data_IF_212403535994
#
_entry.id   IF_212403535994
#
_cell.length_a   1.000
_cell.length_b   1.000
_cell.length_c   1.000
_cell.angle_alpha   90.00
_cell.angle_beta   90.00
_cell.angle_gamma   90.00
#
_symmetry.space_group_name_H-M   'P 1'
#
loop_
_entity.id
_entity.type
_entity.pdbx_description
1 polymer ?
#
# COMPACT_ATOMS: atom_id res chain seq x y z
N UNK A 1 -31.94 -58.00 12.22
CA UNK A 1 -31.77 -56.94 12.87
C UNK A 1 -30.44 -56.58 12.54
N UNK A 2 -30.26 -55.25 12.40
CA UNK A 2 -29.44 -54.67 11.36
C UNK A 2 -27.97 -54.23 12.25
N UNK A 3 -26.87 -54.77 11.54
CA UNK A 3 -25.21 -53.26 11.82
C UNK A 3 -24.37 -54.38 11.07
N UNK A 4 -23.99 -54.14 10.10
CA UNK A 4 -22.32 -52.83 9.45
C UNK A 4 -21.60 -53.42 10.40
N UNK A 5 -20.20 -53.34 9.60
CA UNK A 5 -19.85 -52.64 8.56
C UNK A 5 -18.24 -53.30 8.22
N UNK A 6 -18.09 -53.08 6.63
CA UNK A 6 -16.91 -53.68 5.97
C UNK A 6 -15.84 -52.91 6.16
N UNK A 7 -14.24 -52.87 6.30
CA UNK A 7 -13.24 -52.43 6.16
C UNK A 7 -12.73 -53.09 5.10
N UNK A 8 -12.62 -52.57 4.03
CA UNK A 8 -11.52 -52.82 2.77
C UNK A 8 -11.19 -51.66 2.53
N UNK A 9 -9.37 -51.85 3.05
CA UNK A 9 -8.72 -50.63 2.89
C UNK A 9 -7.97 -50.43 1.46
N UNK A 10 -8.84 -49.65 0.79
CA UNK A 10 -8.46 -49.75 -0.71
C UNK A 10 -6.97 -48.34 -0.34
N UNK A 11 -5.94 -48.81 -0.74
CA UNK A 11 -4.53 -47.85 -0.54
C UNK A 11 -4.66 -47.25 -2.06
N UNK A 12 -5.43 -46.21 -2.51
CA UNK A 12 -4.80 -45.71 -3.97
C UNK A 12 -3.24 -44.60 -3.69
N UNK A 13 -2.87 -45.49 -4.29
CA UNK A 13 -1.19 -44.61 -4.49
C UNK A 13 -1.80 -44.18 -5.33
N UNK A 14 -1.99 -42.68 -5.25
CA UNK A 14 -1.32 -41.57 -6.93
C UNK A 14 0.01 -41.21 -6.59
N UNK A 15 0.49 -41.87 -7.63
CA UNK A 15 1.58 -41.28 -8.15
C UNK A 15 1.58 -40.09 -9.42
N UNK A 16 1.91 -38.75 -8.61
CA UNK A 16 2.08 -38.20 -8.94
C UNK A 16 3.74 -37.69 -9.88
N UNK A 17 3.88 -38.44 -10.98
CA UNK A 17 5.07 -37.32 -11.62
C UNK A 17 4.44 -36.12 -12.00
N UNK A 18 4.96 -35.44 -11.28
CA UNK A 18 5.06 -34.08 -11.77
C UNK A 18 6.54 -33.78 -12.90
N UNK A 19 6.59 -34.02 -13.85
CA UNK A 19 7.43 -33.44 -14.62
C UNK A 19 7.44 -32.19 -14.94
N UNK A 20 8.77 -31.61 -13.95
CA UNK A 20 9.15 -30.21 -13.65
C UNK A 20 9.86 -29.92 -15.13
N UNK A 21 9.38 -29.05 -15.76
CA UNK A 21 9.81 -28.15 -16.91
C UNK A 21 9.51 -26.93 -15.90
N UNK A 22 10.96 -26.58 -15.78
CA UNK A 22 11.48 -25.30 -15.30
C UNK A 22 11.56 -24.32 -16.25
N UNK A 23 10.12 -23.91 -16.55
CA UNK A 23 9.73 -22.27 -17.36
C UNK A 23 9.90 -21.39 -16.70
N UNK A 24 10.81 -20.25 -16.56
CA UNK A 24 10.83 -19.44 -15.67
C UNK A 24 10.29 -18.10 -16.23
N UNK A 25 9.07 -18.54 -16.31
CA UNK A 25 8.11 -17.47 -17.19
C UNK A 25 6.83 -17.66 -17.08
N UNK A 26 6.17 -18.48 -15.92
CA UNK A 26 4.87 -18.77 -15.33
C UNK A 26 4.75 -17.57 -14.61
N UNK A 27 3.20 -16.88 -15.34
CA UNK A 27 2.89 -15.73 -14.53
C UNK A 27 2.68 -15.89 -13.08
N UNK A 28 3.36 -15.49 -12.13
CA UNK A 28 2.94 -15.07 -10.77
C UNK A 28 1.79 -15.13 -10.52
N UNK A 29 0.68 -15.92 -9.46
CA UNK A 29 -0.29 -15.79 -9.01
C UNK A 29 -0.25 -15.46 -7.75
N UNK A 30 -0.44 -14.52 -7.04
CA UNK A 30 -0.15 -14.05 -5.59
C UNK A 30 -1.51 -14.92 -4.91
N UNK A 31 -0.68 -15.52 -3.68
CA UNK A 31 -1.47 -16.57 -2.85
C UNK A 31 -1.41 -18.28 -3.14
N UNK A 32 -0.55 -18.37 -4.68
CA UNK A 32 -0.48 -19.19 -4.97
C UNK A 32 0.47 -19.99 -4.39
N UNK A 33 0.47 -20.51 -3.18
CA UNK A 33 1.50 -20.94 -2.48
C UNK A 33 2.27 -22.18 -2.79
N UNK A 34 1.15 -22.85 -3.39
CA UNK A 34 1.53 -24.55 -3.84
C UNK A 34 2.08 -24.66 -5.29
N UNK A 35 2.32 -23.50 -5.40
CA UNK A 35 2.67 -23.28 -6.90
C UNK A 35 1.83 -24.09 -8.21
N UNK A 36 0.94 -24.02 -8.45
CA UNK A 36 -0.12 -24.91 -8.76
C UNK A 36 -0.74 -24.24 -9.87
N UNK A 37 -0.41 -22.97 -10.37
CA UNK A 37 -0.91 -21.74 -11.30
C UNK A 37 -2.12 -21.45 -11.13
N UNK A 38 -3.07 -21.61 -9.69
CA UNK A 38 -4.48 -21.33 -9.45
C UNK A 38 -4.16 -21.16 -7.86
N UNK A 39 -4.68 -19.93 -7.71
CA UNK A 39 -5.25 -19.16 -5.86
C UNK A 39 -6.84 -20.14 -5.90
N UNK A 40 -6.67 -21.74 -4.92
CA UNK A 40 -7.94 -21.50 -4.72
C UNK A 40 -7.70 -22.17 -3.20
N UNK A 41 -8.70 -23.33 -2.32
CA UNK A 41 -8.50 -23.99 -1.29
C UNK A 41 -7.00 -24.93 -1.02
N UNK A 42 -6.54 -25.24 -2.17
CA UNK A 42 -5.05 -26.31 -2.24
C UNK A 42 -4.62 -25.33 -1.33
N UNK A 43 -4.56 -23.89 -1.53
CA UNK A 43 -3.41 -23.09 -0.96
C UNK A 43 -3.16 -22.75 0.68
N UNK A 44 -4.52 -22.54 1.02
CA UNK A 44 -5.12 -22.43 1.87
C UNK A 44 -4.62 -23.83 3.23
N UNK A 45 -4.70 -25.16 2.70
CA UNK A 45 -4.64 -26.49 2.94
C UNK A 45 -2.64 -26.48 2.93
N UNK A 46 -2.18 -25.94 1.54
CA UNK A 46 -0.66 -26.35 1.90
C UNK A 46 -0.13 -25.52 2.77
N UNK A 47 -0.52 -23.94 3.34
CA UNK A 47 0.40 -23.66 4.36
C UNK A 47 -0.54 -24.17 6.01
N UNK A 48 -1.26 -24.15 6.35
CA UNK A 48 -2.05 -25.60 7.20
C UNK A 48 -1.05 -26.38 7.42
N UNK A 49 -0.61 -27.21 6.40
CA UNK A 49 -0.28 -28.62 6.61
C UNK A 49 1.06 -28.18 6.84
N UNK A 50 1.83 -27.22 6.40
CA UNK A 50 3.09 -27.03 6.91
C UNK A 50 3.37 -26.44 8.27
N UNK A 51 2.23 -25.50 8.17
CA UNK A 51 2.21 -25.70 9.76
C UNK A 51 1.73 -26.53 11.12
N UNK A 52 1.36 -27.35 10.53
CA UNK A 52 0.69 -28.23 11.87
C UNK A 52 1.21 -29.43 11.66
N UNK A 53 1.32 -30.09 10.31
CA UNK A 53 2.38 -31.34 10.17
C UNK A 53 3.28 -31.45 9.05
N UNK A 54 4.37 -30.67 9.77
CA UNK A 54 5.52 -30.67 9.01
C UNK A 54 5.39 -29.95 7.27
N UNK A 55 4.57 -29.92 6.37
CA UNK A 55 4.59 -29.87 5.12
C UNK A 55 5.73 -29.23 4.78
N UNK A 56 6.30 -29.12 3.86
CA UNK A 56 7.17 -28.46 2.95
C UNK A 56 6.73 -26.58 3.08
N UNK A 57 7.84 -25.95 3.39
CA UNK A 57 7.42 -24.68 3.40
C UNK A 57 7.22 -23.91 1.78
N UNK A 58 5.90 -23.10 1.86
CA UNK A 58 6.14 -22.42 0.80
C UNK A 58 7.12 -21.76 0.49
N UNK A 59 7.79 -21.74 -0.97
CA UNK A 59 8.42 -21.20 -1.71
C UNK A 59 8.84 -19.77 -1.54
N UNK A 60 9.84 -19.01 -0.73
CA UNK A 60 9.99 -18.11 -0.10
C UNK A 60 10.20 -17.00 -1.74
N UNK A 61 10.65 -17.19 -2.26
CA UNK A 61 10.59 -16.69 -3.67
C UNK A 61 9.41 -16.74 -4.85
N UNK A 62 7.89 -17.64 -4.00
CA UNK A 62 7.46 -17.26 -4.65
C UNK A 62 6.78 -15.58 -4.78
N UNK A 63 6.87 -14.67 -3.43
CA UNK A 63 6.94 -13.59 -3.67
C UNK A 63 8.27 -12.46 -3.72
N UNK A 64 9.37 -13.31 -4.97
CA UNK A 64 10.60 -13.04 -5.03
C UNK A 64 10.78 -11.53 -5.41
N UNK A 65 10.66 -10.39 -4.30
CA UNK A 65 10.31 -9.11 -4.97
C UNK A 65 9.57 -8.51 -3.59
N UNK A 66 8.47 -8.81 -3.09
CA UNK A 66 7.56 -8.29 -2.62
C UNK A 66 7.49 -9.26 -1.22
N UNK A 67 8.01 -8.94 0.11
CA UNK A 67 8.16 -9.15 1.58
C UNK A 67 6.70 -9.17 2.18
N UNK A 68 6.55 -9.97 3.09
CA UNK A 68 4.97 -10.42 3.22
C UNK A 68 5.16 -8.05 4.67
N UNK A 69 5.80 -8.16 4.86
CA UNK A 69 6.23 -6.82 5.80
C UNK A 69 7.19 -6.12 6.06
N UNK A 70 7.15 -4.92 5.84
CA UNK A 70 9.15 -4.16 6.16
C UNK A 70 8.39 -3.06 6.95
N UNK A 71 9.69 -3.08 7.91
CA UNK A 71 10.13 -1.78 9.13
C UNK A 71 10.68 -0.72 8.66
N UNK A 72 10.06 -0.04 9.48
CA UNK A 72 11.20 1.77 9.26
C UNK A 72 11.84 2.09 10.53
N UNK A 73 12.71 3.24 10.65
CA UNK A 73 13.74 3.31 11.52
C UNK A 73 13.23 2.60 12.83
N UNK A 74 12.40 3.69 12.70
CA UNK A 74 11.61 3.62 14.48
C UNK A 74 11.04 2.19 15.11
N UNK A 75 10.77 1.52 14.48
CA UNK A 75 10.58 0.17 14.30
C UNK A 75 9.16 -0.52 13.52
N UNK A 76 8.32 0.77 13.36
CA UNK A 76 7.06 0.21 12.66
C UNK A 76 6.68 -0.42 11.37
N UNK A 77 5.86 -1.62 11.96
CA UNK A 77 5.84 -2.60 10.71
C UNK A 77 4.88 -2.57 10.08
N UNK A 78 4.53 -2.58 8.63
CA UNK A 78 3.68 -2.16 8.01
C UNK A 78 3.43 -3.94 6.50
N UNK A 79 2.59 -4.08 6.66
CA UNK A 79 1.97 -5.08 5.65
C UNK A 79 2.64 -4.58 4.41
N UNK A 80 2.79 -5.20 3.64
CA UNK A 80 2.91 -5.28 1.72
C UNK A 80 2.07 -5.80 0.92
N UNK A 81 1.85 -5.23 -0.14
CA UNK A 81 1.17 -5.92 -1.39
C UNK A 81 1.90 -5.73 -2.72
N UNK A 82 1.97 -7.30 -3.64
CA UNK A 82 2.09 -6.81 -4.48
C UNK A 82 1.35 -6.56 -5.54
N UNK A 83 1.59 -5.25 -6.50
CA UNK A 83 0.36 -4.87 -7.39
C UNK A 83 1.36 -4.62 -8.85
N UNK A 84 0.83 -5.25 -10.05
CA UNK A 84 1.55 -5.59 -10.79
C UNK A 84 3.21 -6.18 -10.72
N UNK A 85 3.82 -5.46 -10.53
CA UNK A 85 5.29 -5.52 -10.61
C UNK A 85 5.82 -4.84 -9.54
N UNK A 86 4.82 -3.98 -9.06
CA UNK A 86 5.34 -3.13 -8.00
C UNK A 86 4.90 -3.50 -6.08
N UNK A 87 5.73 -3.73 -4.98
CA UNK A 87 5.52 -4.03 -3.80
C UNK A 87 5.14 -2.85 -3.14
N UNK A 88 4.07 -2.58 -2.41
CA UNK A 88 3.51 -1.73 -2.47
C UNK A 88 3.48 -2.12 -0.38
N UNK A 89 4.26 -0.52 0.42
CA UNK A 89 2.83 -0.68 1.74
C UNK A 89 1.35 -0.82 2.09
N UNK A 90 1.13 -1.39 2.60
CA UNK A 90 -0.28 -0.88 2.82
C UNK A 90 -0.54 -0.30 4.26
N UNK A 91 -0.20 0.22 5.04
CA UNK A 91 -0.27 1.46 5.64
C UNK A 91 0.76 2.70 5.71
N UNK A 92 -0.12 3.57 5.95
CA UNK A 92 0.99 5.02 5.78
C UNK A 92 1.66 5.09 6.59
N UNK A 93 2.95 5.58 6.16
CA UNK A 93 4.36 5.91 7.14
C UNK A 93 3.75 7.06 8.31
N UNK A 94 4.59 6.25 9.72
CA UNK A 94 4.89 6.87 11.29
C UNK A 94 5.92 6.99 11.49
N UNK A 95 6.86 7.00 11.05
CA UNK A 95 8.07 7.73 10.89
C UNK A 95 8.55 8.80 11.66
N UNK A 96 8.87 8.91 12.49
CA UNK A 96 9.48 10.48 13.04
C UNK A 96 10.97 10.45 13.11
N UNK A 97 12.05 9.51 12.78
CA UNK A 97 13.20 9.68 12.42
C UNK A 97 13.66 9.45 10.68
N UNK A 98 14.60 10.42 10.49
CA UNK A 98 15.12 9.58 8.68
C UNK A 98 15.90 8.48 9.18
N UNK A 99 15.65 7.83 8.27
CA UNK A 99 16.76 6.39 8.05
C UNK A 99 17.84 6.67 8.54
N UNK A 100 18.76 7.86 8.60
CA UNK A 100 20.26 7.90 9.55
C UNK A 100 20.05 8.23 10.78
N UNK A 101 18.88 8.07 11.61
CA UNK A 101 18.51 8.54 12.38
C UNK A 101 18.62 9.94 13.71
N UNK A 102 18.53 10.82 12.51
CA UNK A 102 18.05 11.98 12.70
C UNK A 102 16.53 12.47 12.98
N UNK A 103 16.04 12.89 13.94
CA UNK A 103 14.69 13.60 14.29
C UNK A 103 14.10 14.13 13.24
N UNK A 104 12.96 14.01 12.71
CA UNK A 104 12.07 14.89 12.24
C UNK A 104 11.49 15.83 12.63
N UNK A 105 11.37 17.46 12.45
CA UNK A 105 10.94 18.35 13.16
C UNK A 105 9.00 17.81 13.15
N UNK A 106 8.99 17.65 14.68
CA UNK A 106 7.63 17.79 14.55
C UNK A 106 7.03 19.02 14.66
N UNK A 107 6.25 19.46 14.00
CA UNK A 107 5.45 21.21 14.41
C UNK A 107 3.73 20.77 13.83
N UNK A 108 3.26 21.24 15.09
CA UNK A 108 1.81 21.43 15.50
C UNK A 108 1.49 22.67 15.19
N UNK A 109 2.18 24.00 15.14
CA UNK A 109 1.89 25.69 15.43
C UNK A 109 1.73 25.56 14.01
N UNK A 110 0.27 26.50 13.09
CA UNK A 110 0.35 26.25 12.18
C UNK A 110 1.02 27.81 11.51
N UNK A 111 1.37 28.75 11.86
CA UNK A 111 2.54 29.52 11.61
C UNK A 111 3.90 29.44 11.26
N UNK A 112 4.01 28.21 12.17
CA UNK A 112 5.41 27.75 11.85
C UNK A 112 5.46 27.05 10.95
N UNK A 113 4.49 26.21 10.69
CA UNK A 113 4.38 25.36 9.58
C UNK A 113 4.16 26.00 8.04
N UNK A 114 3.71 26.61 7.76
CA UNK A 114 3.43 27.94 6.80
C UNK A 114 5.12 28.66 6.24
N UNK A 115 5.81 28.67 7.36
CA UNK A 115 7.02 28.87 7.33
C UNK A 115 8.20 27.83 6.72
N UNK A 116 7.59 26.74 7.14
CA UNK A 116 9.24 25.53 6.71
C UNK A 116 9.23 25.35 5.45
N UNK A 117 10.84 25.38 5.21
CA UNK A 117 11.71 24.91 4.29
C UNK A 117 12.18 23.56 4.68
N UNK A 118 12.16 22.96 5.34
CA UNK A 118 12.71 22.00 6.03
C UNK A 118 11.66 20.91 6.34
N UNK A 119 12.23 19.52 6.49
CA UNK A 119 11.41 18.49 6.44
C UNK A 119 10.69 18.50 7.82
N UNK A 120 9.15 18.10 7.85
CA UNK A 120 8.71 18.24 9.15
C UNK A 120 7.21 17.28 8.89
N UNK A 121 6.70 17.01 9.91
CA UNK A 121 5.63 15.72 9.86
C UNK A 121 4.77 16.76 11.19
N UNK A 122 3.16 16.43 11.02
CA UNK A 122 2.27 16.40 12.49
C UNK A 122 1.06 15.32 11.66
N UNK A 123 0.69 15.26 13.31
CA UNK A 123 -1.14 14.01 13.06
C UNK A 123 -1.90 15.08 12.77
N UNK A 124 -2.90 14.13 11.97
CA UNK A 124 -4.57 15.13 11.70
C UNK A 124 -4.74 15.65 13.17
N UNK A 125 -5.04 17.17 13.45
CA UNK A 125 -5.60 18.02 14.32
C UNK A 125 -4.51 17.65 15.54
N UNK A 126 -3.38 17.83 15.29
CA UNK A 126 -2.37 17.49 16.32
C UNK A 126 -2.75 16.47 17.15
N UNK A 127 -3.30 14.96 16.73
CA UNK A 127 -3.91 14.14 17.43
C UNK A 127 -3.17 12.79 17.65
N UNK A 128 -2.58 12.57 18.30
CA UNK A 128 -1.51 10.98 18.19
C UNK A 128 -2.59 9.91 18.04
N UNK A 129 -3.46 10.12 18.75
CA UNK A 129 -4.71 8.43 18.83
C UNK A 129 -4.97 8.41 17.04
N UNK A 130 -4.90 9.53 16.10
CA UNK A 130 -4.86 9.17 14.88
C UNK A 130 -4.18 8.27 14.38
N UNK A 131 -2.50 8.25 14.75
CA UNK A 131 -1.46 7.63 13.97
C UNK A 131 -1.40 5.95 13.81
N UNK A 132 -2.16 5.42 14.54
CA UNK A 132 -2.19 4.14 14.51
C UNK A 132 -2.80 3.47 13.41
N UNK A 133 -4.25 4.62 13.13
CA UNK A 133 -4.95 3.85 11.89
C UNK A 133 -4.64 4.42 10.65
N UNK A 134 -4.45 6.05 10.74
CA UNK A 134 -4.13 6.96 9.45
C UNK A 134 -2.73 7.12 8.81
N UNK A 135 -1.71 7.13 10.03
CA UNK A 135 -0.39 7.46 9.86
C UNK A 135 -0.22 8.41 9.97
N UNK A 136 0.91 9.55 9.44
CA UNK A 136 1.18 10.53 10.12
C UNK A 136 1.32 11.65 8.76
N UNK A 137 1.27 12.53 8.85
CA UNK A 137 1.30 13.67 7.57
C UNK A 137 2.64 14.49 7.78
N UNK A 138 3.25 14.57 6.37
CA UNK A 138 4.55 15.04 6.16
C UNK A 138 4.68 16.35 5.13
N UNK A 139 5.72 17.11 5.05
CA UNK A 139 5.44 17.96 4.16
C UNK A 139 6.80 17.43 3.50
N UNK A 140 6.76 18.19 1.97
CA UNK A 140 6.97 17.49 0.61
C UNK A 140 8.78 17.84 1.40
N UNK A 141 9.32 18.76 2.17
CA UNK A 141 10.55 19.13 2.80
C UNK A 141 10.90 17.61 3.21
N UNK A 142 10.37 17.07 4.14
CA UNK A 142 10.52 15.72 4.50
C UNK A 142 11.03 14.28 3.51
N UNK A 143 9.37 14.38 2.48
CA UNK A 143 9.72 13.56 0.58
C UNK A 143 11.16 13.82 0.36
N UNK A 144 11.64 14.33 0.58
CA UNK A 144 12.87 15.12 -0.80
C UNK A 144 13.86 14.84 0.12
N UNK A 145 14.09 14.93 1.46
CA UNK A 145 14.97 15.03 2.56
C UNK A 145 16.36 14.08 2.02
N UNK A 146 17.61 13.94 1.69
CA UNK A 146 18.95 13.18 1.26
C UNK A 146 19.15 12.46 2.19
N UNK A 147 18.20 12.57 3.44
CA UNK A 147 18.19 11.29 4.79
C UNK A 147 17.13 10.23 5.13
N UNK A 148 16.00 9.99 4.04
CA UNK A 148 15.37 9.64 3.46
C UNK A 148 14.56 8.89 4.76
N UNK A 149 13.29 8.94 4.46
CA UNK A 149 11.82 8.80 5.30
C UNK A 149 11.71 6.71 5.21
N UNK A 150 12.03 6.26 4.11
CA UNK A 150 11.65 5.16 3.83
C UNK A 150 12.78 4.22 4.03
N UNK A 151 11.70 2.86 5.03
CA UNK A 151 12.85 2.12 4.98
C UNK A 151 14.10 1.51 4.27
N UNK A 152 14.71 0.90 4.49
CA UNK A 152 15.94 0.36 3.45
C UNK A 152 15.84 -0.37 2.47
N UNK A 153 16.40 -0.15 1.53
CA UNK A 153 15.63 -1.09 0.09
C UNK A 153 14.11 -0.93 -0.73
N UNK A 154 13.57 0.63 0.11
CA UNK A 154 12.43 1.53 -0.26
C UNK A 154 12.32 2.50 -0.49
N UNK A 155 11.91 2.98 -1.35
CA UNK A 155 11.52 4.43 -2.02
C UNK A 155 10.01 5.18 -1.36
N UNK A 156 10.15 6.46 -1.49
CA UNK A 156 8.50 7.10 -1.94
C UNK A 156 8.48 7.16 -3.31
N UNK A 157 7.42 6.66 -3.58
CA UNK A 157 6.99 6.52 -5.10
C UNK A 157 6.76 7.71 -5.85
N UNK A 158 7.70 7.65 -7.16
CA UNK A 158 7.91 8.57 -8.10
C UNK A 158 6.26 8.36 -9.12
N UNK A 159 6.42 9.66 -9.43
CA UNK A 159 4.50 9.92 -10.02
C UNK A 159 4.39 9.09 -11.59
N UNK A 160 5.83 8.50 -11.82
CA UNK A 160 6.08 7.18 -13.00
C UNK A 160 5.46 6.20 -12.17
N UNK A 161 6.07 5.79 -11.02
CA UNK A 161 5.63 4.35 -10.10
C UNK A 161 3.63 4.57 -9.62
N UNK A 162 3.62 5.59 -9.64
CA UNK A 162 2.11 5.66 -9.62
C UNK A 162 1.31 5.32 -10.67
N UNK A 163 1.75 5.92 -11.74
CA UNK A 163 1.06 5.94 -12.73
C UNK A 163 1.12 4.11 -13.43
N UNK A 164 2.71 3.97 -13.09
CA UNK A 164 2.44 2.01 -13.26
C UNK A 164 0.89 1.16 -12.49
N UNK A 165 1.23 1.46 -11.43
CA UNK A 165 0.16 1.10 -10.33
C UNK A 165 -1.40 1.10 -11.10
N UNK A 166 -1.71 2.70 -11.28
CA UNK A 166 -2.98 3.17 -11.93
C UNK A 166 -2.95 2.16 -13.40
N UNK A 167 -2.19 2.38 -14.10
CA UNK A 167 -2.50 1.13 -15.43
C UNK A 167 -2.27 -0.21 -14.63
N UNK A 168 -1.85 -0.81 -13.95
CA UNK A 168 -1.81 -2.19 -13.26
C UNK A 168 -3.58 -2.28 -13.38
N UNK A 169 -4.57 -1.19 -12.80
CA UNK A 169 -5.81 -1.35 -12.22
C UNK A 169 -6.36 -1.10 -13.38
N UNK A 170 -6.19 -0.83 -14.76
CA UNK A 170 -7.18 -0.71 -15.72
C UNK A 170 -7.32 0.67 -16.49
N UNK A 171 -6.24 1.85 -15.55
CA UNK A 171 -6.08 2.80 -16.90
C UNK A 171 -5.19 2.67 -18.24
N UNK A 172 -5.64 3.49 -19.04
CA UNK A 172 -4.93 3.62 -19.91
C UNK A 172 -3.33 4.18 -19.83
N UNK A 173 -2.94 4.34 -20.58
CA UNK A 173 -1.32 5.55 -20.58
C UNK A 173 -1.93 6.72 -20.66
N UNK A 174 -2.63 6.90 -21.71
CA UNK A 174 -2.81 8.47 -22.36
C UNK A 174 -3.88 8.88 -21.06
N UNK A 175 -4.59 8.34 -20.20
CA UNK A 175 -5.44 8.83 -19.20
C UNK A 175 -4.75 8.82 -18.13
N UNK A 176 -3.47 7.85 -17.91
CA UNK A 176 -2.25 8.16 -16.47
C UNK A 176 -1.98 9.63 -16.45
N UNK A 177 -1.49 9.79 -17.86
CA UNK A 177 -0.28 11.12 -18.69
C UNK A 177 -1.46 12.19 -18.25
N UNK A 178 -3.16 12.33 -17.81
CA UNK A 178 -3.58 13.90 -17.58
C UNK A 178 -3.30 14.10 -16.36
N UNK A 179 -3.64 15.08 -15.85
CA UNK A 179 -3.95 16.18 -14.21
C UNK A 179 -5.56 15.85 -14.14
N UNK A 180 -5.89 15.98 -12.82
CA UNK A 180 -7.42 16.33 -12.30
C UNK A 180 -7.74 14.73 -11.94
N UNK A 181 -8.71 14.45 -11.79
CA UNK A 181 -9.46 13.36 -12.02
C UNK A 181 -9.74 12.53 -13.31
N UNK A 182 -9.52 11.58 -13.01
CA UNK A 182 -9.05 10.33 -13.94
C UNK A 182 -8.87 8.73 -13.98
N UNK A 183 -9.01 8.44 -15.01
CA UNK A 183 -9.49 6.58 -14.81
C UNK A 183 -11.14 6.90 -14.92
N UNK A 184 -11.85 5.73 -14.40
CA UNK A 184 -13.16 5.32 -13.78
C UNK A 184 -13.12 4.60 -12.78
N UNK A 185 -12.54 3.70 -12.61
CA UNK A 185 -12.67 2.80 -11.29
C UNK A 185 -11.79 2.89 -9.90
N UNK A 186 -10.48 3.25 -10.86
CA UNK A 186 -9.10 2.77 -10.26
C UNK A 186 -8.54 3.51 -8.95
N UNK A 187 -9.54 4.65 -8.78
CA UNK A 187 -9.16 5.36 -7.30
C UNK A 187 -9.74 4.27 -6.39
N UNK A 188 -11.24 3.86 -6.83
CA UNK A 188 -12.39 2.83 -5.63
C UNK A 188 -11.47 1.39 -5.65
N UNK A 189 -10.73 1.17 -6.45
CA UNK A 189 -9.80 -0.54 -5.95
C UNK A 189 -8.85 -0.01 -5.47
N UNK A 190 -8.03 1.17 -4.86
CA UNK A 190 -6.93 1.41 -3.55
C UNK A 190 -7.78 1.87 -2.38
N UNK A 191 -9.24 2.00 -2.50
CA UNK A 191 -9.46 2.66 -1.21
C UNK A 191 -10.04 1.33 -0.39
N UNK A 192 -10.07 1.11 1.04
CA UNK A 192 -10.77 0.70 1.56
C UNK A 192 -12.35 0.65 0.95
N UNK A 193 -12.64 -1.03 1.52
CA UNK A 193 -14.25 -1.32 0.91
C UNK A 193 -14.98 -0.58 2.10
N UNK A 194 -16.65 -0.29 1.79
CA UNK A 194 -17.47 0.11 3.04
C UNK A 194 -16.78 1.65 3.37
N UNK A 195 -17.82 1.58 4.79
CA UNK A 195 -17.73 3.28 5.08
C UNK A 195 -17.23 3.29 6.98
N UNK A 196 -16.63 2.25 7.22
CA UNK A 196 -15.96 2.36 8.41
C UNK A 196 -14.81 3.12 8.42
N UNK A 197 -14.21 3.45 7.86
CA UNK A 197 -13.23 5.08 7.84
C UNK A 197 -13.56 6.11 7.07
N UNK A 198 -14.06 5.77 6.32
CA UNK A 198 -14.73 6.74 4.94
C UNK A 198 -16.02 7.07 5.28
N UNK A 199 -16.26 7.98 4.93
CA UNK A 199 -18.10 8.63 5.06
C UNK A 199 -19.04 8.13 3.90
N UNK A 200 -19.99 8.10 3.71
CA UNK A 200 -20.86 7.78 3.26
C UNK A 200 -20.74 8.65 1.53
N UNK A 201 -20.57 8.42 0.63
CA UNK A 201 -21.12 6.87 -0.20
C UNK A 201 -19.40 6.18 -0.01
N UNK A 202 -18.96 6.49 -0.20
CA UNK A 202 -17.52 6.22 -0.75
C UNK A 202 -17.32 5.43 -1.79
N UNK A 203 -17.83 6.46 -2.38
CA UNK A 203 -18.45 5.74 -4.11
C UNK A 203 -17.37 4.79 -4.79
N UNK A 204 -17.82 3.51 -5.26
CA UNK A 204 -17.14 2.71 -6.13
C UNK A 204 -15.84 1.94 -5.43
N UNK A 205 -15.63 2.07 -3.93
CA UNK A 205 -14.39 1.81 -3.14
C UNK A 205 -14.40 0.11 -3.41
N UNK A 206 -14.08 -0.75 -3.58
CA UNK A 206 -13.69 -2.12 -3.50
C UNK A 206 -12.65 -2.88 -3.09
N UNK A 207 -11.71 -1.73 -2.58
CA UNK A 207 -10.56 -2.48 -2.27
C UNK A 207 -9.83 -3.49 -2.87
N UNK A 208 -10.28 -4.17 -4.20
CA UNK A 208 -9.94 -5.49 -4.55
C UNK A 208 -8.16 -4.89 -4.79
N UNK A 209 -7.44 -4.39 -4.90
CA UNK A 209 -6.00 -4.36 -5.28
C UNK A 209 -5.25 -4.42 -3.46
N UNK A 210 -6.20 -4.18 -2.77
CA UNK A 210 -5.81 -5.01 -1.35
C UNK A 210 -4.86 -3.30 -0.88
N UNK A 211 -4.81 -1.89 -2.03
CA UNK A 211 -3.65 -1.14 -1.29
C UNK A 211 -4.13 -0.33 -0.52
N UNK A 212 -5.69 -0.69 0.41
CA UNK A 212 -6.68 -0.84 1.42
C UNK A 212 -6.28 0.97 1.82
N UNK A 213 -6.36 2.21 0.97
CA UNK A 213 -6.33 3.52 1.50
C UNK A 213 -7.58 3.99 2.41
N UNK A 214 -6.85 4.87 3.84
CA UNK A 214 -7.49 5.43 4.78
C UNK A 214 -7.85 6.62 4.30
N UNK A 215 -8.95 7.44 4.59
CA UNK A 215 -9.30 8.97 4.47
C UNK A 215 -8.31 9.84 5.88
N UNK A 216 -7.20 9.68 6.23
CA UNK A 216 -6.65 10.15 6.63
C UNK A 216 -6.68 11.80 6.66
N UNK A 217 -7.31 12.47 5.57
CA UNK A 217 -7.19 14.03 5.74
C UNK A 217 -5.96 14.40 5.28
N UNK A 218 -5.74 15.91 5.21
CA UNK A 218 -4.38 16.54 5.04
C UNK A 218 -4.72 17.79 5.65
N UNK A 219 -3.16 18.26 5.89
CA UNK A 219 -2.74 20.04 6.49
C UNK A 219 -2.59 20.92 5.20
N UNK A 220 -2.89 21.83 4.94
CA UNK A 220 -2.55 22.68 4.29
C UNK A 220 -1.39 23.40 4.75
N UNK A 221 -0.83 24.22 3.53
CA UNK A 221 0.50 25.00 3.59
C UNK A 221 -0.12 26.13 5.19
N UNK A 222 -1.24 27.03 5.51
CA UNK A 222 -1.53 27.38 6.02
C UNK A 222 -1.71 26.96 7.38
N UNK A 223 -1.12 25.62 7.71
CA UNK A 223 -1.36 24.89 9.16
C UNK A 223 -2.69 24.47 8.84
N UNK A 224 -4.04 25.05 8.82
CA UNK A 224 -5.30 24.24 8.30
C UNK A 224 -5.65 22.82 8.73
N UNK A 225 -6.32 21.75 9.37
CA UNK A 225 -6.69 20.14 8.59
C UNK A 225 -7.64 20.24 7.64
N UNK A 226 -8.20 19.44 7.45
CA UNK A 226 -9.12 19.05 6.25
C UNK A 226 -9.59 17.76 5.47
N UNK A 227 -10.62 17.60 5.23
CA UNK A 227 -11.12 16.37 4.80
C UNK A 227 -10.83 15.05 5.77
N UNK A 228 -10.72 15.12 6.50
CA UNK A 228 -10.66 13.66 7.54
C UNK A 228 -12.13 13.02 7.07
N UNK A 229 -11.90 11.76 6.91
CA UNK A 229 -13.14 10.70 6.38
C UNK A 229 -13.50 10.75 5.36
N UNK A 230 -13.04 12.18 4.24
CA UNK A 230 -13.49 12.22 2.80
C UNK A 230 -12.71 11.96 1.59
N UNK A 231 -10.89 12.56 2.17
CA UNK A 231 -9.63 12.63 1.19
C UNK A 231 -8.52 11.65 2.00
N UNK A 232 -8.08 10.96 1.12
CA UNK A 232 -6.68 10.29 1.08
C UNK A 232 -6.04 10.64 0.13
N UNK A 233 -4.75 11.67 0.57
CA UNK A 233 -3.70 12.15 -0.06
C UNK A 233 -2.59 11.55 0.24
N UNK A 234 -1.53 11.21 -0.91
CA UNK A 234 -0.23 10.70 -0.65
C UNK A 234 0.63 11.40 -1.74
N UNK A 235 2.28 11.76 -0.96
CA UNK A 235 2.69 12.16 -2.11
C UNK A 235 3.60 11.31 -2.69
N UNK A 236 3.75 12.30 -3.70
CA UNK A 236 4.96 11.54 -4.50
C UNK A 236 6.23 12.40 -4.47
N UNK A 237 7.22 11.64 -4.75
CA UNK A 237 8.96 12.32 -4.73
C UNK A 237 9.11 12.70 -5.96
N UNK A 238 8.17 13.23 -6.85
CA UNK A 238 8.41 13.90 -8.01
C UNK A 238 8.45 15.17 -8.01
N UNK A 239 9.63 16.35 -8.14
CA UNK A 239 8.71 17.65 -8.13
C UNK A 239 7.53 18.13 -9.62
N UNK A 240 7.34 19.62 -9.16
CA UNK A 240 6.82 20.02 -10.16
C UNK A 240 6.77 21.26 -10.36
N UNK A 241 8.43 21.96 -10.43
CA UNK A 241 8.59 22.86 -10.08
C UNK A 241 8.51 23.32 -8.62
N UNK A 242 7.63 24.99 -8.32
CA UNK A 242 7.85 25.29 -6.88
C UNK A 242 6.90 24.15 -5.71
N UNK A 243 6.43 23.55 -6.52
CA UNK A 243 5.10 22.30 -6.54
C UNK A 243 5.43 21.11 -6.20
N UNK A 244 5.00 20.08 -5.84
CA UNK A 244 5.18 18.78 -6.14
C UNK A 244 3.95 17.80 -5.94
N UNK A 245 3.88 16.72 -6.89
CA UNK A 245 2.89 15.71 -7.28
C UNK A 245 2.21 14.73 -6.21
N UNK A 246 1.20 14.59 -6.33
CA UNK A 246 0.42 13.97 -5.28
C UNK A 246 -0.85 13.03 -5.79
N UNK A 247 -1.02 12.32 -5.21
CA UNK A 247 -2.72 11.35 -5.83
C UNK A 247 -3.48 11.75 -4.33
N UNK A 248 -4.76 12.06 -5.16
CA UNK A 248 -5.77 12.21 -4.21
C UNK A 248 -7.01 11.13 -4.06
N UNK A 249 -7.52 10.57 -3.05
CA UNK A 249 -8.61 10.31 -3.56
C UNK A 249 -9.39 10.64 -2.85
N UNK A 250 -10.95 10.30 -3.14
CA UNK A 250 -12.32 11.36 -2.31
C UNK A 250 -13.14 10.09 -2.13
N UNK A 251 -13.93 10.29 -1.10
CA UNK A 251 -15.08 9.37 -0.90
C UNK A 251 -16.50 9.19 -1.82
N UNK A 252 -16.66 10.80 -2.70
CA UNK A 252 -17.69 10.96 -3.10
C UNK A 252 -17.40 10.38 -4.84
N UNK A 253 -15.82 9.59 -5.39
CA UNK A 253 -15.63 9.50 -6.85
C UNK A 253 -14.88 8.34 -6.27
N UNK A 254 -15.06 7.46 -7.74
CA UNK A 254 -14.25 6.06 -7.88
C UNK A 254 -13.08 6.32 -9.07
N UNK A 255 -12.64 7.66 -9.15
CA UNK A 255 -11.86 7.94 -10.10
C UNK A 255 -10.35 8.18 -9.25
N UNK A 256 -8.66 8.91 -9.81
CA UNK A 256 -7.65 8.96 -8.58
C UNK A 256 -7.11 10.23 -9.44
N UNK A 257 -7.41 10.92 -8.34
CA UNK A 257 -6.73 12.24 -8.96
C UNK A 257 -5.47 12.60 -8.51
N UNK A 258 -5.17 13.16 -9.83
CA UNK A 258 -3.27 14.02 -10.02
C UNK A 258 -3.23 15.61 -10.08
N UNK A 259 -2.93 16.01 -9.06
CA UNK A 259 -2.27 17.31 -9.20
C UNK A 259 -1.11 17.75 -8.69
N UNK A 260 -0.62 19.04 -8.47
CA UNK A 260 0.54 19.27 -7.64
C UNK A 260 -0.24 20.22 -7.21
N UNK A 261 1.12 20.35 -6.14
CA UNK A 261 0.16 21.51 -4.52
C UNK A 261 1.73 22.23 -4.13
N UNK A 262 1.64 23.31 -3.22
CA UNK A 262 2.58 23.49 -2.52
C UNK A 262 3.54 23.17 -1.67
N UNK A 263 4.62 22.68 -1.45
CA UNK A 263 5.26 21.97 -0.63
C UNK A 263 5.05 21.76 1.25
N UNK A 264 4.36 23.13 1.53
CA UNK A 264 4.35 22.87 2.89
C UNK A 264 3.34 22.37 3.06
N UNK A 265 2.29 22.28 2.55
CA UNK A 265 1.29 20.75 2.44
C UNK A 265 1.55 19.41 3.39
N UNK A 266 0.66 19.08 4.36
CA UNK A 266 1.13 17.79 4.93
C UNK A 266 0.28 16.63 4.55
N UNK A 267 1.03 15.55 3.73
CA UNK A 267 0.41 14.53 3.53
C UNK A 267 0.82 13.53 3.77
N UNK A 268 -0.02 12.18 3.62
CA UNK A 268 0.06 10.96 3.99
C UNK A 268 1.31 10.49 2.93
N UNK A 269 2.48 9.33 3.74
CA UNK A 269 3.39 8.86 2.70
C UNK A 269 2.84 7.00 2.83
N UNK A 270 3.18 6.59 1.05
CA UNK A 270 3.18 5.14 0.98
C UNK A 270 4.59 4.92 0.93
N UNK A 271 5.39 4.15 0.82
CA UNK A 271 6.04 3.24 0.12
C UNK A 271 6.21 2.82 -0.57
N UNK A 272 6.95 2.45 -1.98
CA UNK A 272 7.29 1.18 -2.66
C UNK A 272 8.67 0.35 -2.58
N UNK A 273 8.87 -0.36 -3.03
CA UNK A 273 10.30 -1.06 -2.78
C UNK A 273 10.95 -1.09 -4.16
N UNK A 274 12.48 -0.77 -3.97
CA UNK A 274 13.07 -0.55 -4.85
C UNK A 274 13.74 -1.65 -6.25
#
# INVERSE_FOLDING_TARGET
MSKKLHLLALIVIFAFISLHTNDSNADHVCGDVNEDGALNVSDAVFIINHVFIGGPAPNPNCCAGCPPTVTDYDGNVYQTVLLGDQCWMMGNLKVTHYRNGDPIQHVTDGSTWYGLSTGAFCNYNNNEGNVAVYGRLYNWYAVSDSRNLAPEGWHIPTDAEWKQLEMHLGMSQAEADNTGLRGTTEGGKLKEAGTAHWNSPNTGATNESGFTALPGGYRYSNGSFASFGEEALFWSSTEAGIYSWYRGLSFVSSQIGRNNIYRPCGFSIRCVKD
#
